data_IF_367501307568
#
_entry.id   IF_367501307568
#
_cell.length_a   1.000
_cell.length_b   1.000
_cell.length_c   1.000
_cell.angle_alpha   90.00
_cell.angle_beta   90.00
_cell.angle_gamma   90.00
#
_symmetry.space_group_name_H-M   'P 1'
#
loop_
_entity.id
_entity.type
_entity.pdbx_description
1 polymer ?
#
# COMPACT_ATOMS: atom_id res chain seq x y z
N UNK A 1 -0.02 -51.63 4.90
CA UNK A 1 -1.24 -51.16 4.04
C UNK A 1 -1.76 -49.79 4.37
N UNK A 2 -0.81 -48.87 3.06
CA UNK A 2 -1.20 -47.52 3.17
C UNK A 2 -2.39 -47.76 2.67
N UNK A 3 -3.30 -46.44 2.86
CA UNK A 3 -4.18 -46.52 1.98
C UNK A 3 -4.12 -45.37 1.11
N UNK A 4 -4.18 -45.43 -0.69
CA UNK A 4 -3.58 -44.42 -0.88
C UNK A 4 -5.26 -43.49 -1.27
N UNK A 5 -5.36 -42.55 -0.53
CA UNK A 5 -6.47 -41.56 -1.12
C UNK A 5 -6.17 -40.73 -2.23
N UNK A 6 -6.52 -41.42 -3.63
CA UNK A 6 -6.85 -40.97 -4.62
C UNK A 6 -7.55 -39.41 -4.58
N UNK A 7 -6.74 -38.06 -3.57
CA UNK A 7 -7.41 -36.78 -4.02
C UNK A 7 -7.88 -36.71 -5.62
N UNK A 8 -8.56 -35.99 -6.12
CA UNK A 8 -8.21 -35.40 -7.55
C UNK A 8 -7.55 -34.26 -7.35
N UNK A 9 -6.56 -33.87 -8.68
CA UNK A 9 -5.75 -32.98 -8.55
C UNK A 9 -6.87 -31.87 -8.57
N UNK A 10 -7.05 -30.86 -7.84
CA UNK A 10 -7.71 -29.29 -7.42
C UNK A 10 -7.18 -28.98 -8.77
N UNK A 11 -8.41 -29.01 -9.30
CA UNK A 11 -7.67 -28.01 -10.72
C UNK A 11 -7.86 -26.25 -10.05
N UNK A 12 -6.58 -25.75 -10.01
CA UNK A 12 -6.33 -24.67 -10.01
C UNK A 12 -6.73 -23.91 -11.02
N UNK A 13 -7.71 -23.91 -11.41
CA UNK A 13 -8.14 -22.89 -12.90
C UNK A 13 -7.26 -21.37 -12.62
N UNK A 14 -6.09 -21.15 -12.82
CA UNK A 14 -5.50 -20.22 -12.83
C UNK A 14 -6.04 -19.10 -13.44
N UNK A 15 -7.11 -18.34 -13.36
CA UNK A 15 -7.83 -17.30 -13.76
C UNK A 15 -7.72 -15.89 -12.99
N UNK A 16 -7.46 -15.91 -11.73
CA UNK A 16 -7.71 -14.85 -10.66
C UNK A 16 -9.24 -14.40 -10.65
N UNK A 17 -10.37 -14.66 -11.06
CA UNK A 17 -11.65 -14.47 -11.36
C UNK A 17 -11.70 -15.02 -10.04
N UNK A 18 -13.04 -14.13 -9.17
CA UNK A 18 -13.42 -14.34 -8.16
C UNK A 18 -14.78 -15.68 -8.63
N UNK A 19 -14.79 -16.55 -8.03
CA UNK A 19 -15.60 -17.57 -8.50
C UNK A 19 -17.03 -17.37 -7.76
N UNK A 20 -17.64 -16.78 -7.20
CA UNK A 20 -18.84 -16.34 -6.66
C UNK A 20 -19.95 -15.33 -7.16
N UNK A 21 -20.93 -15.33 -6.71
CA UNK A 21 -22.09 -15.29 -7.35
C UNK A 21 -22.41 -13.59 -6.41
N UNK A 22 -21.50 -13.35 -5.62
CA UNK A 22 -21.44 -11.66 -5.10
C UNK A 22 -19.77 -11.65 -5.15
N UNK A 23 -19.90 -10.37 -5.93
CA UNK A 23 -18.84 -9.50 -6.18
C UNK A 23 -18.60 -8.74 -5.20
N UNK A 24 -17.33 -8.31 -4.41
CA UNK A 24 -17.17 -7.49 -3.51
C UNK A 24 -16.89 -6.24 -4.15
N UNK A 25 -17.70 -5.12 -3.25
CA UNK A 25 -17.22 -3.90 -3.89
C UNK A 25 -16.95 -3.04 -2.85
N UNK A 26 -16.49 -2.03 -3.55
CA UNK A 26 -15.30 -1.15 -2.30
C UNK A 26 -16.61 -0.12 -2.21
N UNK A 27 -16.63 0.19 -0.80
CA UNK A 27 -17.53 1.51 -0.28
C UNK A 27 -16.95 2.29 0.27
N UNK A 28 -15.62 2.82 0.29
CA UNK A 28 -15.21 3.53 1.15
C UNK A 28 -13.47 3.40 0.82
N UNK A 29 -12.58 4.85 1.36
CA UNK A 29 -11.26 4.99 1.23
C UNK A 29 -11.24 6.00 2.17
N UNK A 30 -10.35 5.98 3.38
CA UNK A 30 -9.92 6.86 3.87
C UNK A 30 -8.42 6.79 4.48
N UNK A 31 -7.64 8.17 4.32
CA UNK A 31 -6.33 8.09 4.57
C UNK A 31 -6.08 8.99 5.52
N UNK A 32 -4.95 8.94 6.00
CA UNK A 32 -4.04 9.85 7.04
C UNK A 32 -2.83 10.14 7.31
N UNK A 33 -2.05 11.27 7.82
CA UNK A 33 -0.76 11.16 7.56
C UNK A 33 -0.16 11.94 9.41
N UNK A 34 1.23 11.70 9.30
CA UNK A 34 1.16 12.14 10.85
C UNK A 34 1.43 13.45 10.31
N UNK A 35 1.55 14.07 11.81
CA UNK A 35 1.13 15.82 11.94
C UNK A 35 1.87 16.84 11.26
N UNK A 36 3.31 16.17 11.08
CA UNK A 36 4.64 17.18 10.56
C UNK A 36 5.14 16.91 9.44
N UNK A 37 5.26 18.30 8.47
CA UNK A 37 5.52 18.33 7.32
C UNK A 37 6.79 18.34 6.57
N UNK A 38 7.66 18.42 5.99
CA UNK A 38 9.23 18.47 5.65
C UNK A 38 9.21 18.47 4.59
N UNK A 39 10.11 19.49 3.76
CA UNK A 39 10.35 19.45 2.44
C UNK A 39 11.38 18.77 2.42
N UNK A 40 12.66 18.09 0.81
CA UNK A 40 13.25 17.49 0.84
C UNK A 40 14.68 18.51 1.99
N UNK A 41 14.28 19.52 1.74
CA UNK A 41 15.62 20.77 2.06
C UNK A 41 15.55 20.77 3.47
N UNK A 42 14.36 20.78 3.86
CA UNK A 42 14.26 20.61 5.57
C UNK A 42 14.85 19.05 6.49
N UNK A 43 14.40 18.07 6.02
CA UNK A 43 14.99 17.39 6.23
C UNK A 43 16.68 17.18 6.21
N UNK A 44 17.09 17.50 5.02
CA UNK A 44 18.45 17.82 4.86
C UNK A 44 19.41 18.20 6.10
N UNK A 45 18.69 19.30 6.27
CA UNK A 45 19.33 20.53 7.14
C UNK A 45 19.00 19.67 8.53
N UNK A 46 17.89 19.14 8.97
CA UNK A 46 17.80 18.65 10.39
C UNK A 46 18.45 17.88 10.82
N UNK A 47 19.50 17.16 9.74
CA UNK A 47 20.61 16.07 9.84
C UNK A 47 21.67 16.45 9.41
N UNK A 48 21.95 17.72 8.65
CA UNK A 48 23.14 18.86 8.59
C UNK A 48 23.70 17.64 7.78
N UNK A 49 22.95 17.21 6.62
CA UNK A 49 23.48 16.48 5.34
C UNK A 49 23.97 17.06 4.45
N UNK A 50 25.35 17.55 4.26
CA UNK A 50 26.00 18.23 2.94
C UNK A 50 26.45 17.33 2.13
N UNK A 51 26.80 16.23 1.97
CA UNK A 51 27.68 15.76 0.95
C UNK A 51 26.54 15.65 -0.63
N UNK A 52 27.18 16.88 -1.08
CA UNK A 52 26.16 17.10 -2.56
C UNK A 52 25.30 15.96 -3.46
N UNK A 53 26.74 14.37 -3.28
CA UNK A 53 25.45 13.33 -3.87
C UNK A 53 24.24 13.35 -3.08
N UNK A 54 24.68 12.82 -1.84
CA UNK A 54 23.00 12.42 -1.13
C UNK A 54 21.66 13.78 -1.45
N UNK A 55 22.74 14.94 -1.38
CA UNK A 55 21.59 16.27 -1.53
C UNK A 55 21.10 16.21 -3.10
N UNK A 56 21.63 15.87 -4.44
CA UNK A 56 21.70 15.79 -5.55
C UNK A 56 20.26 14.31 -5.65
N UNK A 57 20.12 13.42 -4.69
CA UNK A 57 19.20 12.09 -4.47
C UNK A 57 17.84 12.67 -4.39
N UNK A 58 17.96 13.31 -3.34
CA UNK A 58 17.06 14.37 -2.43
C UNK A 58 16.15 15.24 -3.34
N UNK A 59 16.89 16.01 -4.29
CA UNK A 59 16.69 17.07 -5.11
C UNK A 59 16.10 16.50 -6.27
N UNK A 60 16.26 15.35 -6.89
CA UNK A 60 16.04 14.51 -8.02
C UNK A 60 14.55 13.57 -7.96
N UNK A 61 14.15 13.87 -6.57
CA UNK A 61 13.51 12.73 -5.93
C UNK A 61 11.75 12.57 -6.52
N UNK A 62 11.58 13.84 -7.25
CA UNK A 62 10.66 14.33 -7.35
C UNK A 62 8.91 14.27 -6.51
N UNK A 63 10.00 14.90 -5.16
CA UNK A 63 9.14 15.09 -3.94
C UNK A 63 8.95 15.89 -3.24
N UNK A 64 8.24 16.98 -3.53
CA UNK A 64 8.10 18.76 -2.04
C UNK A 64 8.35 18.18 -1.15
N UNK A 65 7.11 17.07 -0.55
CA UNK A 65 7.24 17.43 0.85
C UNK A 65 6.49 15.90 1.24
N UNK A 66 6.98 15.71 2.68
CA UNK A 66 6.77 14.55 2.94
C UNK A 66 6.23 14.67 4.52
N UNK A 67 5.19 13.52 5.00
CA UNK A 67 5.13 13.65 6.24
C UNK A 67 5.58 12.79 7.00
N UNK A 68 6.39 13.49 8.08
CA UNK A 68 7.61 12.58 8.72
C UNK A 68 7.77 12.64 10.59
N UNK A 69 7.93 11.68 11.01
CA UNK A 69 8.18 11.86 12.60
C UNK A 69 9.39 12.00 12.92
N UNK A 70 10.00 12.74 12.52
CA UNK A 70 11.96 13.19 12.84
C UNK A 70 12.31 13.20 14.72
N UNK A 71 13.47 12.27 15.04
CA UNK A 71 13.41 12.55 16.24
C UNK A 71 13.67 13.83 16.57
N UNK A 72 13.72 13.98 18.29
CA UNK A 72 14.25 15.15 18.48
C UNK A 72 15.44 15.68 18.58
N UNK A 73 15.53 16.84 18.39
CA UNK A 73 17.10 17.50 18.68
C UNK A 73 17.61 17.09 19.43
N UNK A 74 19.04 16.92 19.64
CA UNK A 74 19.95 16.83 20.52
C UNK A 74 20.30 18.44 20.86
N UNK A 75 21.09 18.70 22.43
CA UNK A 75 21.36 19.92 22.92
C UNK A 75 21.89 20.81 22.05
N UNK A 76 22.09 20.10 21.33
CA UNK A 76 23.21 21.03 19.78
C UNK A 76 22.42 21.18 18.62
N UNK A 77 21.47 21.27 19.14
CA UNK A 77 20.35 21.17 17.63
C UNK A 77 20.85 19.99 16.55
N UNK A 78 21.45 18.89 16.99
CA UNK A 78 21.33 18.00 15.83
C UNK A 78 20.59 16.83 15.98
N UNK A 79 19.78 16.06 15.05
CA UNK A 79 19.08 15.22 15.41
C UNK A 79 19.98 13.60 14.88
N UNK A 80 19.94 12.84 15.97
CA UNK A 80 20.53 11.31 15.90
C UNK A 80 19.50 10.25 15.54
N UNK A 81 19.77 9.62 14.75
CA UNK A 81 19.30 8.21 14.56
C UNK A 81 18.81 7.61 15.82
N UNK A 82 17.59 7.87 16.00
CA UNK A 82 17.33 6.69 17.27
C UNK A 82 17.86 5.02 17.13
N UNK A 83 17.46 4.61 18.65
CA UNK A 83 17.74 3.15 18.62
C UNK A 83 16.67 1.93 18.08
N UNK A 84 16.92 0.85 17.93
CA UNK A 84 16.02 0.36 17.14
C UNK A 84 14.59 -0.10 18.43
N UNK A 85 14.97 0.24 19.64
CA UNK A 85 14.06 -0.12 20.65
C UNK A 85 12.91 1.17 20.17
N UNK A 86 13.43 2.05 20.77
CA UNK A 86 12.73 3.75 20.50
C UNK A 86 11.58 3.86 18.77
N UNK A 87 12.56 3.17 17.94
CA UNK A 87 12.11 2.71 16.51
C UNK A 87 10.76 2.26 16.39
N UNK A 88 10.82 0.93 17.69
CA UNK A 88 9.46 0.05 17.55
C UNK A 88 8.51 0.80 18.16
N UNK A 89 8.47 1.29 19.30
CA UNK A 89 7.73 2.14 20.02
C UNK A 89 6.99 2.96 19.52
N UNK A 90 7.54 3.83 18.76
CA UNK A 90 7.56 5.10 17.56
C UNK A 90 6.80 4.43 16.91
N UNK A 91 6.64 2.90 15.95
CA UNK A 91 5.78 2.59 15.09
C UNK A 91 4.52 2.02 15.86
N UNK A 92 4.40 1.39 16.84
CA UNK A 92 3.19 0.78 17.34
C UNK A 92 2.35 2.41 17.67
N UNK A 93 3.15 3.31 18.11
CA UNK A 93 2.19 4.36 18.54
C UNK A 93 1.80 5.28 17.50
N UNK A 94 2.83 5.49 16.64
CA UNK A 94 2.55 6.19 15.28
C UNK A 94 1.12 5.26 13.87
N UNK A 95 1.50 3.97 14.49
CA UNK A 95 0.58 2.59 13.45
C UNK A 95 -0.93 3.20 14.06
N UNK A 96 -1.08 3.10 15.53
CA UNK A 96 -2.22 3.05 16.05
C UNK A 96 -2.88 4.71 15.85
N UNK A 97 -2.10 5.58 16.02
CA UNK A 97 -2.93 6.88 15.94
C UNK A 97 -3.38 7.31 14.18
N UNK A 98 -2.56 6.93 12.97
CA UNK A 98 -3.05 7.30 11.63
C UNK A 98 -3.96 6.36 11.28
N UNK A 99 -3.49 4.87 12.23
CA UNK A 99 -4.70 4.06 11.28
C UNK A 99 -5.92 4.41 12.00
N UNK A 100 -6.36 4.80 13.29
CA UNK A 100 -7.14 5.14 13.71
C UNK A 100 -7.99 6.10 12.94
N UNK A 101 -7.26 7.24 12.37
CA UNK A 101 -8.06 8.27 11.88
C UNK A 101 -8.11 7.86 10.37
N UNK A 102 -7.29 7.28 9.61
CA UNK A 102 -7.57 6.66 8.05
C UNK A 102 -8.88 5.41 8.32
N UNK A 103 -9.33 4.72 9.39
CA UNK A 103 -10.32 3.89 9.48
C UNK A 103 -11.51 4.35 9.83
N UNK A 104 -11.52 5.75 10.74
CA UNK A 104 -12.75 6.80 10.65
C UNK A 104 -12.66 7.32 9.85
N UNK A 105 -12.29 7.98 8.79
CA UNK A 105 -12.22 8.47 7.77
C UNK A 105 -12.99 7.67 6.45
N UNK A 106 -12.15 6.45 6.33
CA UNK A 106 -13.11 5.21 5.22
C UNK A 106 -14.53 4.56 5.48
N UNK A 107 -15.01 4.77 7.46
CA UNK A 107 -15.97 4.27 7.25
C UNK A 107 -16.66 5.33 7.41
N UNK A 108 -16.47 6.49 7.43
CA UNK A 108 -17.69 7.92 7.11
C UNK A 108 -17.60 8.08 5.66
N UNK A 109 -17.00 7.59 4.80
CA UNK A 109 -17.28 7.83 3.35
C UNK A 109 -18.11 6.60 3.02
N UNK A 110 -17.82 5.37 3.81
CA UNK A 110 -18.45 4.36 3.36
C UNK A 110 -19.90 4.14 3.95
N UNK A 111 -20.10 5.19 4.98
CA UNK A 111 -21.40 5.31 5.58
C UNK A 111 -21.71 4.60 6.58
N UNK A 112 -20.91 3.74 6.99
CA UNK A 112 -20.67 2.98 8.48
C UNK A 112 -20.20 3.27 9.37
N UNK A 113 -20.42 2.18 10.76
CA UNK A 113 -19.75 2.67 11.86
C UNK A 113 -18.99 1.37 11.95
N UNK A 114 -17.78 1.85 13.62
CA UNK A 114 -17.26 0.83 13.84
C UNK A 114 -18.23 -0.02 14.35
N UNK A 115 -19.28 -0.46 14.78
CA UNK A 115 -20.11 -1.00 15.02
C UNK A 115 -20.15 -2.59 13.85
N UNK A 116 -20.32 -1.81 12.77
CA UNK A 116 -20.73 -2.30 11.35
C UNK A 116 -19.18 -3.90 11.02
N UNK A 117 -18.43 -2.72 11.45
CA UNK A 117 -17.06 -3.90 11.12
C UNK A 117 -17.22 -5.26 11.71
N UNK A 118 -16.87 -6.19 10.89
CA UNK A 118 -16.63 -7.33 10.43
C UNK A 118 -15.52 -8.48 10.53
N UNK A 119 -15.13 -7.40 9.41
CA UNK A 119 -13.60 -7.92 9.51
C UNK A 119 -12.21 -7.18 9.61
N UNK A 120 -11.28 -6.91 9.82
CA UNK A 120 -10.25 -6.15 10.03
C UNK A 120 -8.83 -6.42 9.65
N UNK A 121 -8.36 -6.34 8.39
CA UNK A 121 -7.46 -6.55 7.74
C UNK A 121 -6.26 -5.83 8.37
N UNK A 122 -5.13 -5.65 9.50
CA UNK A 122 -4.07 -4.83 9.10
C UNK A 122 -3.11 -5.17 8.40
N UNK A 123 -2.38 -3.89 7.92
CA UNK A 123 -1.06 -3.83 7.24
C UNK A 123 -0.30 -3.33 7.56
N UNK A 124 1.07 -3.42 8.19
CA UNK A 124 1.96 -2.91 7.79
C UNK A 124 3.64 -3.23 8.06
N UNK A 125 4.27 -2.83 7.21
CA UNK A 125 5.84 -3.52 7.01
C UNK A 125 6.84 -2.69 7.52
N UNK A 126 6.83 -1.37 8.34
CA UNK A 126 7.69 -0.66 9.21
C UNK A 126 7.22 -0.88 10.59
N UNK A 127 7.35 -2.07 10.93
CA UNK A 127 7.82 -2.66 12.57
C UNK A 127 7.04 -4.08 12.38
N UNK A 128 7.60 -4.73 14.08
CA UNK A 128 7.45 -5.42 13.84
C UNK A 128 6.28 -5.61 15.49
N UNK A 129 4.99 -5.94 15.25
CA UNK A 129 3.87 -6.02 16.88
C UNK A 129 3.58 -7.50 17.03
N UNK A 130 3.56 -7.35 18.59
CA UNK A 130 3.08 -9.31 19.10
C UNK A 130 2.58 -8.25 20.41
N UNK A 131 1.27 -8.34 20.38
CA UNK A 131 -0.22 -8.91 19.56
C UNK A 131 0.41 -7.78 18.43
N UNK A 132 -0.36 -8.28 17.01
CA UNK A 132 -0.83 -7.32 15.43
C UNK A 132 -0.89 -6.22 16.01
N UNK A 133 -1.39 -5.20 14.95
CA UNK A 133 -1.43 -3.97 14.66
C UNK A 133 -3.23 -4.07 14.69
N UNK A 134 -3.89 -5.17 14.48
CA UNK A 134 -5.82 -5.67 14.29
C UNK A 134 -5.96 -5.12 15.58
N UNK A 135 -5.19 -5.76 16.94
CA UNK A 135 -5.84 -6.01 18.07
C UNK A 135 -5.40 -4.87 19.12
N UNK A 136 -4.26 -4.26 18.28
CA UNK A 136 -4.60 -2.74 18.61
C UNK A 136 -5.38 -1.98 18.77
N UNK A 137 -5.67 -1.75 16.95
CA UNK A 137 -6.82 -1.47 16.91
C UNK A 137 -8.16 -1.37 17.51
N UNK A 138 -8.44 -2.93 17.71
CA UNK A 138 -9.75 -3.11 18.11
C UNK A 138 -9.95 -2.76 19.59
N UNK A 139 -8.78 -2.97 20.15
CA UNK A 139 -9.10 -2.06 21.72
C UNK A 139 -8.95 -0.69 21.56
N UNK A 140 -7.97 0.28 20.88
CA UNK A 140 -8.12 1.16 20.67
C UNK A 140 -9.87 2.32 20.53
N UNK A 141 -10.01 1.76 19.30
CA UNK A 141 -11.16 1.90 18.58
C UNK A 141 -12.72 1.32 19.44
N UNK A 142 -12.10 0.24 20.72
CA UNK A 142 -13.51 -0.30 21.05
C UNK A 142 -14.74 -1.38 20.12
N UNK A 143 -13.91 -1.59 18.76
CA UNK A 143 -14.26 -2.54 18.01
C UNK A 143 -14.81 -3.68 18.86
N UNK A 144 -15.82 -4.06 18.28
CA UNK A 144 -16.74 -5.69 18.74
C UNK A 144 -15.60 -6.53 18.93
N UNK A 145 -15.28 -6.93 20.14
CA UNK A 145 -14.38 -7.86 20.61
C UNK A 145 -14.59 -9.79 19.54
N UNK A 146 -15.90 -9.50 18.72
CA UNK A 146 -15.86 -11.20 18.08
C UNK A 146 -15.68 -10.46 16.48
N UNK A 147 -15.25 -9.41 16.30
CA UNK A 147 -15.01 -8.82 14.84
C UNK A 147 -13.39 -9.47 14.71
N UNK A 148 -13.77 -10.58 13.43
CA UNK A 148 -12.31 -11.26 13.04
C UNK A 148 -11.60 -10.50 12.56
N UNK A 149 -10.48 -10.83 12.73
CA UNK A 149 -9.09 -10.42 12.50
C UNK A 149 -7.87 -10.90 12.27
N UNK A 150 -7.00 -10.39 10.53
CA UNK A 150 -6.00 -10.53 9.99
C UNK A 150 -4.94 -9.66 10.26
N UNK A 151 -3.42 -9.96 10.21
CA UNK A 151 -2.20 -9.40 10.09
C UNK A 151 -1.31 -9.26 9.08
N UNK A 152 -1.01 -9.01 7.98
CA UNK A 152 -0.42 -9.23 7.03
C UNK A 152 0.99 -8.13 7.20
N UNK A 153 2.13 -9.16 7.30
CA UNK A 153 3.29 -8.17 7.59
C UNK A 153 4.40 -8.98 6.85
N UNK A 154 5.65 -8.52 6.20
CA UNK A 154 7.13 -9.43 5.40
C UNK A 154 6.60 -8.92 4.44
N UNK A 155 5.53 -8.21 3.84
CA UNK A 155 5.32 -7.99 2.35
C UNK A 155 5.71 -6.66 1.55
N UNK A 156 5.91 -5.55 2.36
CA UNK A 156 6.06 -4.01 1.93
C UNK A 156 5.15 -3.62 1.28
N UNK A 157 5.86 -2.70 0.13
CA UNK A 157 5.11 -1.96 -0.62
C UNK A 157 3.72 -2.96 -1.68
N UNK A 158 3.82 -3.89 -1.58
CA UNK A 158 2.83 -4.64 -2.37
C UNK A 158 1.58 -5.39 -1.25
N UNK A 159 1.86 -4.99 0.09
CA UNK A 159 0.76 -5.64 1.20
C UNK A 159 -0.48 -5.23 1.20
N UNK A 160 -0.31 -3.87 0.54
CA UNK A 160 -1.84 -3.51 0.76
C UNK A 160 -2.83 -4.16 -0.26
N UNK A 161 -2.39 -4.41 -1.33
CA UNK A 161 -3.19 -4.66 -2.31
C UNK A 161 -3.50 -6.46 -2.66
N UNK A 162 -2.46 -7.10 -2.09
CA UNK A 162 -2.46 -8.59 -2.05
C UNK A 162 -3.33 -8.52 -0.72
N UNK A 163 -3.53 -7.66 0.84
CA UNK A 163 -4.45 -7.82 1.53
C UNK A 163 -5.92 -7.66 1.05
N UNK A 164 -6.39 -6.45 -0.44
CA UNK A 164 -7.07 -6.57 -0.79
C UNK A 164 -7.83 -8.01 -1.62
N UNK A 165 -7.07 -8.89 -1.79
CA UNK A 165 -7.21 -9.60 -2.55
C UNK A 165 -7.70 -10.85 -1.17
N UNK A 166 -7.31 -10.67 -0.09
CA UNK A 166 -7.47 -11.89 0.96
C UNK A 166 -8.86 -11.61 1.37
N UNK A 167 -9.52 -9.94 1.49
CA UNK A 167 -10.25 -9.55 2.25
C UNK A 167 -11.45 -9.61 1.04
N UNK A 168 -11.21 -9.14 -0.11
CA UNK A 168 -11.99 -9.80 -1.64
C UNK A 168 -12.47 -11.07 -1.36
N UNK A 169 -12.16 -12.08 -0.83
CA UNK A 169 -12.32 -13.59 -0.80
C UNK A 169 -13.22 -13.80 0.21
N UNK A 170 -12.92 -13.07 1.72
CA UNK A 170 -13.64 -13.28 2.89
C UNK A 170 -14.60 -12.23 2.98
N UNK A 171 -15.33 -11.21 2.23
CA UNK A 171 -15.94 -10.64 1.90
C UNK A 171 -17.14 -11.37 0.92
N UNK A 172 -16.85 -12.10 0.04
CA UNK A 172 -17.47 -12.77 -1.21
C UNK A 172 -18.07 -14.03 -0.51
N UNK A 173 -17.13 -14.39 0.53
CA UNK A 173 -17.79 -15.70 1.40
C UNK A 173 -18.98 -15.35 3.08
N UNK A 174 -18.56 -13.98 2.85
CA UNK A 174 -19.55 -13.12 4.18
C UNK A 174 -20.43 -12.21 3.77
N UNK A 175 -21.34 -12.86 2.31
CA UNK A 175 -22.31 -11.69 1.99
C UNK A 175 -23.23 -10.53 3.08
N UNK A 176 -23.27 -9.51 3.21
CA UNK A 176 -23.59 -7.86 3.90
C UNK A 176 -22.45 -8.20 4.92
N UNK A 177 -21.76 -8.64 5.30
CA UNK A 177 -20.36 -8.25 6.32
C UNK A 177 -19.29 -7.42 5.53
N UNK A 178 -18.96 -6.11 6.64
CA UNK A 178 -18.48 -5.49 6.06
C UNK A 178 -16.97 -5.62 6.64
N UNK A 179 -15.99 -5.84 5.68
CA UNK A 179 -14.68 -5.67 5.85
C UNK A 179 -14.08 -4.28 5.63
N UNK A 180 -12.71 -4.37 6.34
CA UNK A 180 -11.77 -3.23 6.31
C UNK A 180 -10.23 -3.71 6.02
N UNK A 181 -9.61 -3.29 4.82
CA UNK A 181 -7.92 -3.59 4.84
C UNK A 181 -7.31 -1.90 5.22
N UNK A 182 -6.53 -2.09 6.65
CA UNK A 182 -6.34 -1.21 6.44
C UNK A 182 -4.85 -1.12 6.48
N UNK A 183 -3.96 -0.37 5.54
CA UNK A 183 -2.51 -0.31 5.67
C UNK A 183 -1.92 0.89 6.69
N UNK A 184 -1.09 0.84 7.23
CA UNK A 184 -0.74 1.77 8.29
C UNK A 184 1.04 2.05 8.22
N UNK A 185 1.71 3.10 7.76
CA UNK A 185 3.00 3.20 7.74
C UNK A 185 3.62 3.76 8.27
N UNK A 186 4.58 3.47 9.36
CA UNK A 186 5.25 4.68 10.27
C UNK A 186 6.87 4.73 9.30
N UNK A 187 7.11 5.49 8.14
CA UNK A 187 8.25 5.18 7.71
C UNK A 187 9.33 5.29 8.39
N UNK A 188 8.88 6.47 9.44
CA UNK A 188 9.79 7.58 9.87
C UNK A 188 10.27 6.41 11.44
N UNK A 189 10.04 5.35 11.44
CA UNK A 189 10.21 4.52 12.57
C UNK A 189 11.21 3.19 11.71
N UNK A 190 10.97 3.09 10.91
CA UNK A 190 11.65 2.14 9.99
C UNK A 190 13.06 2.47 9.11
N UNK A 191 13.06 3.35 8.44
CA UNK A 191 13.87 4.15 7.86
C UNK A 191 14.79 5.41 8.90
N UNK A 192 15.82 4.66 9.50
CA UNK A 192 16.59 5.36 10.33
C UNK A 192 17.89 6.23 9.20
N UNK A 193 17.10 7.56 9.44
CA UNK A 193 18.07 9.05 8.77
C UNK A 193 19.68 8.92 9.04
N UNK A 194 20.64 8.68 7.85
CA UNK A 194 21.81 8.91 7.99
C UNK A 194 22.65 9.49 7.19
N UNK A 195 23.85 10.06 7.17
CA UNK A 195 24.39 10.38 6.25
C UNK A 195 25.11 9.50 5.08
N UNK A 196 24.34 8.32 4.87
CA UNK A 196 25.00 7.17 4.06
C UNK A 196 24.67 7.32 2.53
N UNK A 197 25.63 7.24 1.72
CA UNK A 197 24.81 6.84 0.45
C UNK A 197 24.20 5.48 0.21
N UNK A 198 24.33 4.53 0.87
CA UNK A 198 23.63 3.60 0.61
C UNK A 198 22.15 3.45 1.00
N UNK A 199 21.51 4.44 2.01
CA UNK A 199 20.30 5.04 2.75
C UNK A 199 19.62 6.12 1.90
N UNK A 200 20.34 7.04 1.07
CA UNK A 200 20.26 8.17 1.12
C UNK A 200 18.97 7.87 -0.31
N UNK A 201 18.68 7.47 -1.01
CA UNK A 201 17.76 7.21 -1.69
C UNK A 201 16.28 6.48 -1.16
N UNK A 202 16.24 6.20 0.02
CA UNK A 202 15.40 5.28 1.10
C UNK A 202 15.19 6.56 1.79
N UNK A 203 16.08 7.15 1.92
CA UNK A 203 15.71 8.61 3.41
C UNK A 203 15.33 9.40 2.61
N UNK A 204 15.37 9.42 1.24
CA UNK A 204 14.55 10.76 0.08
C UNK A 204 12.93 9.92 -0.12
N UNK A 205 12.70 8.80 -0.27
CA UNK A 205 11.66 8.53 -0.66
C UNK A 205 10.33 8.32 0.53
N UNK A 206 10.83 7.72 1.14
CA UNK A 206 9.41 7.24 2.35
C UNK A 206 9.08 8.56 3.09
N UNK A 207 7.47 8.34 3.03
CA UNK A 207 6.67 9.23 4.36
C UNK A 207 5.79 8.47 5.16
N UNK A 208 5.50 8.86 6.35
CA UNK A 208 4.04 8.41 6.89
C UNK A 208 3.26 8.32 6.45
N UNK A 209 2.25 7.43 6.62
CA UNK A 209 0.57 7.42 6.84
C UNK A 209 0.28 6.21 6.81
N UNK A 210 -0.92 6.15 6.54
CA UNK A 210 -2.47 5.08 6.61
C UNK A 210 -3.41 5.01 5.79
N UNK A 211 -3.93 4.30 5.64
CA UNK A 211 -5.12 4.24 4.05
C UNK A 211 -5.69 3.09 4.46
N UNK A 212 -7.08 3.06 4.45
CA UNK A 212 -8.20 2.21 4.81
C UNK A 212 -8.95 1.59 3.42
N UNK A 213 -9.58 0.90 3.60
CA UNK A 213 -10.38 0.75 2.64
C UNK A 213 -11.46 -0.24 2.70
N UNK A 214 -12.21 0.06 2.51
CA UNK A 214 -13.78 -0.96 3.62
C UNK A 214 -14.37 -1.54 2.21
N UNK A 215 -14.78 -2.68 1.93
CA UNK A 215 -15.76 -4.02 1.14
C UNK A 215 -16.40 -4.98 1.89
N UNK A 216 -17.94 -4.68 1.34
CA UNK A 216 -18.91 -5.41 1.34
C UNK A 216 -19.33 -6.19 0.12
N UNK A 217 -19.71 -7.24 -0.39
CA UNK A 217 -20.25 -8.30 -0.61
C UNK A 217 -21.76 -8.35 -0.61
N UNK A 218 -22.74 -8.29 -1.77
CA UNK A 218 -24.08 -8.63 -1.42
C UNK A 218 -24.88 -8.74 -2.78
N UNK A 219 -26.06 -9.50 -2.71
CA UNK A 219 -26.66 -9.30 -3.91
C UNK A 219 -26.73 -8.14 -4.46
N UNK A 220 -26.43 -8.06 -5.39
CA UNK A 220 -26.30 -6.46 -6.28
C UNK A 220 -27.66 -6.31 -6.38
N UNK A 221 -28.35 -4.71 -5.38
CA UNK A 221 -29.18 -4.39 -5.53
C UNK A 221 -29.03 -3.36 -7.02
N UNK A 222 -29.50 -4.23 -8.04
CA UNK A 222 -29.23 -3.44 -9.36
C UNK A 222 -31.01 -2.45 -8.76
N UNK A 223 -32.00 -2.19 -7.94
CA UNK A 223 -32.56 -1.70 -7.84
C UNK A 223 -32.89 -0.92 -6.54
N UNK A 224 -31.80 -0.57 -6.09
CA UNK A 224 -31.68 0.42 -4.88
C UNK A 224 -30.52 2.10 -4.96
N UNK A 225 -29.64 1.98 -5.83
CA UNK A 225 -29.47 3.03 -6.58
C UNK A 225 -28.05 3.42 -5.48
N UNK A 226 -28.21 3.07 -4.48
CA UNK A 226 -27.43 3.27 -3.09
C UNK A 226 -25.70 2.75 -3.30
N UNK A 227 -25.65 1.98 -3.84
CA UNK A 227 -23.94 1.93 -3.61
C UNK A 227 -23.37 2.51 -4.59
N UNK A 228 -23.05 3.51 -4.45
CA UNK A 228 -21.56 4.29 -5.20
C UNK A 228 -20.17 3.45 -4.68
N UNK A 229 -19.57 3.15 -5.93
CA UNK A 229 -18.45 2.26 -5.63
C UNK A 229 -17.80 1.34 -6.43
N UNK A 230 -16.49 0.85 -6.92
CA UNK A 230 -16.55 0.01 -7.93
C UNK A 230 -16.92 -1.62 -7.65
N UNK A 231 -16.93 -2.45 -8.29
CA UNK A 231 -17.26 -3.65 -8.15
C UNK A 231 -15.26 -4.55 -8.20
N UNK A 232 -14.63 -5.37 -7.55
CA UNK A 232 -13.73 -5.87 -7.74
C UNK A 232 -14.00 -7.40 -8.48
N UNK A 233 -13.27 -7.16 -9.63
CA UNK A 233 -13.42 -8.06 -10.89
C UNK A 233 -12.71 -9.19 -11.07
N UNK A 234 -10.75 -9.14 -10.77
CA UNK A 234 -9.93 -9.79 -10.92
C UNK A 234 -8.95 -9.49 -10.13
N UNK A 235 -8.08 -10.05 -9.77
CA UNK A 235 -6.45 -10.24 -8.91
C UNK A 235 -5.43 -10.73 -10.02
N UNK A 236 -4.57 -9.90 -10.24
CA UNK A 236 -3.35 -11.40 -10.93
C UNK A 236 -1.93 -10.43 -10.21
N UNK A 237 -0.74 -11.40 -9.68
CA UNK A 237 -0.31 -11.31 -9.27
C UNK A 237 1.52 -12.08 -9.98
N UNK A 238 2.61 -11.47 -9.82
CA UNK A 238 3.88 -11.65 -10.17
C UNK A 238 4.98 -11.44 -9.25
N UNK A 239 5.36 -12.88 -9.12
CA UNK A 239 6.83 -12.90 -8.58
C UNK A 239 8.04 -13.40 -9.01
N UNK A 240 8.91 -12.41 -8.90
CA UNK A 240 10.00 -12.34 -9.48
C UNK A 240 11.56 -13.24 -9.26
N UNK A 241 11.73 -14.30 -8.66
CA UNK A 241 12.22 -14.84 -8.19
C UNK A 241 13.98 -14.60 -8.16
N UNK A 242 14.35 -14.38 -9.79
CA UNK A 242 15.31 -13.64 -10.07
C UNK A 242 16.27 -12.50 -9.39
N UNK A 243 14.78 -11.92 -8.95
CA UNK A 243 15.20 -10.41 -8.24
C UNK A 243 15.04 -10.29 -6.83
N UNK A 244 14.57 -11.65 -5.96
CA UNK A 244 14.01 -11.53 -4.87
C UNK A 244 14.26 -10.89 -3.99
N UNK A 245 15.88 -10.51 -3.63
CA UNK A 245 16.57 -9.46 -2.84
C UNK A 245 16.68 -8.77 -2.88
N UNK A 246 15.87 -7.81 -4.30
CA UNK A 246 16.47 -6.50 -4.72
C UNK A 246 15.69 -5.26 -3.78
N UNK A 247 14.93 -5.93 -2.97
CA UNK A 247 14.04 -5.09 -1.77
C UNK A 247 14.01 -6.41 -0.40
N UNK A 248 14.64 -5.46 0.75
CA UNK A 248 14.92 -6.36 1.36
C UNK A 248 15.26 -5.53 2.96
N UNK A 249 14.89 -6.02 4.04
CA UNK A 249 15.48 -5.21 5.59
C UNK A 249 16.67 -6.34 5.73
N UNK A 250 17.96 -5.71 6.04
CA UNK A 250 18.90 -6.17 6.66
C UNK A 250 19.16 -5.81 7.61
N UNK A 251 19.77 -7.34 8.78
CA UNK A 251 20.47 -6.55 10.24
C UNK A 251 21.84 -6.41 9.81
N UNK A 252 22.15 -4.41 10.47
CA UNK A 252 22.93 -3.99 10.54
C UNK A 252 23.81 -4.10 11.67
N UNK A 253 24.90 -4.73 11.99
CA UNK A 253 25.58 -5.70 12.82
C UNK A 253 26.62 -4.41 13.62
N UNK A 254 26.52 -3.04 12.78
CA UNK A 254 27.52 -2.03 13.55
C UNK A 254 26.96 -1.28 13.95
N UNK A 255 25.35 -0.97 13.35
CA UNK A 255 24.59 0.15 13.92
C UNK A 255 23.29 -0.36 14.59
N UNK A 256 24.16 -1.80 14.86
CA UNK A 256 22.42 -2.31 15.97
C UNK A 256 21.26 -2.25 15.25
N UNK A 257 20.78 -2.26 13.99
CA UNK A 257 19.15 -1.64 13.78
C UNK A 257 19.13 -2.34 12.47
N UNK A 258 17.93 -2.54 12.22
CA UNK A 258 17.18 -2.56 10.45
C UNK A 258 17.79 -1.83 10.02
N UNK A 259 18.11 -2.01 8.68
CA UNK A 259 18.73 -1.28 7.19
C UNK A 259 17.81 -1.43 5.97
N UNK A 260 17.39 -0.76 5.33
CA UNK A 260 16.43 -1.07 3.85
C UNK A 260 17.14 -1.53 3.02
N UNK A 261 17.72 -2.17 2.09
CA UNK A 261 18.25 -2.29 0.87
C UNK A 261 17.45 -1.96 -0.16
N UNK A 262 17.36 -1.23 -1.49
CA UNK A 262 16.99 -0.88 -2.42
C UNK A 262 18.19 -1.36 -3.92
N UNK A 263 17.48 -2.10 -4.34
CA UNK A 263 18.68 -2.14 -5.51
C UNK A 263 18.39 -1.35 -6.31
N UNK A 264 19.05 -0.32 -7.35
CA UNK A 264 19.56 0.50 -8.51
C UNK A 264 18.81 0.05 -9.74
N UNK A 265 18.39 -1.24 -10.13
CA UNK A 265 17.74 -1.82 -10.51
C UNK A 265 16.50 -2.32 -11.07
N UNK A 266 15.58 -1.72 -9.80
CA UNK A 266 14.31 -2.13 -9.32
C UNK A 266 13.25 -1.72 -10.68
N UNK A 267 13.72 -0.04 -10.66
CA UNK A 267 13.17 0.23 -12.10
C UNK A 267 12.88 -0.50 -13.26
N UNK A 268 13.68 -1.31 -13.29
CA UNK A 268 14.01 -2.12 -14.76
C UNK A 268 13.68 -3.20 -14.64
N UNK A 269 13.54 -3.83 -13.07
CA UNK A 269 12.80 -5.15 -13.36
C UNK A 269 11.05 -4.96 -13.23
N UNK A 270 10.72 -3.52 -12.32
CA UNK A 270 9.26 -3.78 -12.75
C UNK A 270 8.60 -3.17 -13.62
N UNK A 271 9.32 -2.33 -14.59
CA UNK A 271 9.50 -1.78 -16.21
C UNK A 271 9.31 -3.35 -16.78
N UNK A 272 10.21 -3.90 -16.72
CA UNK A 272 10.19 -5.52 -17.61
C UNK A 272 9.21 -6.42 -17.45
N UNK A 273 8.09 -6.27 -16.26
CA UNK A 273 7.02 -7.52 -15.61
C UNK A 273 5.73 -6.62 -15.68
N UNK A 274 5.49 -5.21 -15.34
CA UNK A 274 4.09 -4.93 -15.80
C UNK A 274 3.76 -4.97 -16.89
N UNK A 275 3.78 -5.17 -17.76
CA UNK A 275 3.34 -5.81 -19.21
C UNK A 275 2.50 -7.06 -18.55
N UNK A 276 3.67 -7.95 -17.96
CA UNK A 276 3.10 -9.18 -18.39
C UNK A 276 2.15 -9.77 -17.16
N UNK A 277 2.10 -8.76 -15.74
CA UNK A 277 0.93 -8.70 -15.03
C UNK A 277 -0.39 -8.11 -15.48
N UNK A 278 0.08 -7.35 -15.92
CA UNK A 278 -1.61 -6.39 -16.68
C UNK A 278 -2.14 -7.58 -17.77
N UNK A 279 -1.38 -7.75 -18.73
CA UNK A 279 -2.21 -8.95 -19.59
C UNK A 279 -2.46 -9.99 -18.94
N UNK A 280 -1.47 -10.77 -18.00
CA UNK A 280 -2.91 -11.62 -17.70
C UNK A 280 -4.08 -11.01 -16.59
N UNK A 281 -4.03 -10.07 -15.67
CA UNK A 281 -5.44 -9.37 -15.49
C UNK A 281 -6.43 -9.00 -16.16
N UNK A 282 -6.11 -8.65 -17.80
CA UNK A 282 -6.86 -8.45 -18.62
C UNK A 282 -6.94 -9.70 -19.81
N UNK A 283 -6.91 -10.83 -19.54
CA UNK A 283 -6.66 -11.75 -20.17
C UNK A 283 -8.11 -12.18 -19.48
N UNK A 284 -8.65 -12.68 -20.69
CA UNK A 284 -10.01 -13.31 -20.42
C UNK A 284 -11.44 -12.50 -20.13
N UNK A 285 -10.70 -11.24 -20.18
CA UNK A 285 -12.11 -10.21 -19.92
C UNK A 285 -12.45 -9.42 -21.56
N UNK A 286 -11.51 -9.93 -22.21
CA UNK A 286 -12.11 -9.11 -23.37
C UNK A 286 -11.50 -7.44 -23.40
N UNK A 287 -11.00 -7.38 -22.72
CA UNK A 287 -10.86 -6.05 -22.43
C UNK A 287 -9.22 -5.52 -22.90
N UNK A 288 -8.67 -4.84 -23.39
CA UNK A 288 -7.28 -3.92 -23.65
C UNK A 288 -6.88 -3.11 -22.85
N UNK A 289 -6.01 -2.37 -22.49
CA UNK A 289 -5.01 -1.26 -21.55
C UNK A 289 -5.73 0.02 -22.12
N UNK A 290 -6.17 0.26 -23.59
CA UNK A 290 -7.21 1.36 -23.78
C UNK A 290 -8.36 1.39 -23.30
N UNK A 291 -8.99 0.37 -22.88
CA UNK A 291 -10.12 0.07 -22.33
C UNK A 291 -10.13 0.90 -20.83
N UNK A 292 -8.87 0.86 -19.94
CA UNK A 292 -8.67 1.34 -18.84
C UNK A 292 -8.93 2.77 -18.11
N UNK A 293 -9.90 3.09 -17.80
CA UNK A 293 -9.87 4.64 -17.76
C UNK A 293 -9.25 5.10 -16.59
N UNK A 294 -8.84 4.52 -15.57
CA UNK A 294 -7.93 4.69 -14.33
C UNK A 294 -6.87 4.05 -14.11
N UNK A 295 -5.88 4.52 -13.52
CA UNK A 295 -4.74 3.99 -13.00
C UNK A 295 -4.61 4.54 -12.13
N UNK A 296 -4.56 3.15 -10.59
CA UNK A 296 -3.99 3.68 -9.20
C UNK A 296 -2.90 3.00 -9.23
N UNK A 297 -1.49 3.57 -9.30
CA UNK A 297 -0.46 2.77 -8.95
C UNK A 297 0.48 3.05 -7.79
N UNK A 298 0.71 2.31 -7.49
CA UNK A 298 1.98 2.28 -6.30
C UNK A 298 3.16 3.98 -6.55
N UNK A 299 3.31 4.71 -5.60
CA UNK A 299 4.26 5.90 -5.56
C UNK A 299 5.39 5.36 -5.32
N UNK A 300 5.95 4.49 -5.57
CA UNK A 300 6.98 3.94 -5.34
C UNK A 300 8.53 4.86 -5.90
N UNK A 301 8.25 5.63 -6.70
CA UNK A 301 9.44 6.61 -6.86
C UNK A 301 9.14 6.83 -8.20
N UNK A 302 10.16 8.18 -8.71
CA UNK A 302 10.25 8.47 -9.85
C UNK A 302 10.63 7.71 -10.83
N UNK A 303 11.73 6.93 -10.80
CA UNK A 303 12.05 6.35 -12.12
C UNK A 303 11.14 4.69 -12.27
N UNK A 304 10.87 4.29 -11.25
CA UNK A 304 9.80 3.20 -11.17
C UNK A 304 8.27 3.57 -11.71
N UNK A 305 7.66 4.64 -11.79
CA UNK A 305 6.82 5.99 -12.17
C UNK A 305 6.91 5.49 -13.57
N UNK A 306 7.89 6.54 -13.89
CA UNK A 306 8.25 6.59 -15.36
C UNK A 306 8.38 5.20 -15.63
N UNK A 307 8.67 4.18 -15.68
CA UNK A 307 9.54 2.63 -15.95
C UNK A 307 7.77 2.05 -16.42
N UNK A 308 6.52 1.97 -15.75
CA UNK A 308 5.41 1.36 -15.82
C UNK A 308 4.40 2.31 -16.49
N UNK A 309 4.66 3.57 -16.42
CA UNK A 309 4.44 4.48 -18.06
C UNK A 309 4.85 4.08 -19.28
N UNK A 310 6.07 3.75 -19.63
CA UNK A 310 6.57 3.35 -20.87
C UNK A 310 6.56 2.07 -21.34
N UNK A 311 6.34 1.22 -20.27
CA UNK A 311 6.31 -0.16 -20.46
C UNK A 311 4.68 -0.89 -20.48
N UNK A 312 3.65 0.25 -20.07
CA UNK A 312 2.41 -0.25 -20.39
C UNK A 312 1.74 0.92 -21.38
N UNK A 313 2.64 1.80 -21.80
CA UNK A 313 2.30 3.21 -22.80
C UNK A 313 1.24 3.66 -22.37
N UNK A 314 1.58 3.92 -20.77
CA UNK A 314 0.37 4.93 -20.58
C UNK A 314 1.04 6.45 -20.99
N UNK A 315 0.14 7.67 -20.35
CA UNK A 315 0.22 9.18 -20.39
C UNK A 315 0.35 9.52 -19.08
N UNK A 316 1.08 10.47 -18.73
CA UNK A 316 0.83 10.81 -17.58
C UNK A 316 -0.16 11.63 -16.96
N UNK A 317 -1.15 11.78 -17.39
CA UNK A 317 -2.72 12.13 -17.52
C UNK A 317 -2.97 11.05 -16.42
N UNK A 318 -2.87 9.77 -17.21
CA UNK A 318 -3.21 8.58 -16.63
C UNK A 318 -2.57 8.19 -15.41
N UNK A 319 -1.45 8.64 -15.20
CA UNK A 319 -0.79 8.63 -13.90
C UNK A 319 -0.57 9.83 -12.67
N UNK A 320 -1.74 10.74 -13.43
CA UNK A 320 -1.77 12.10 -12.14
C UNK A 320 -2.11 12.16 -10.87
N UNK A 321 -2.77 10.73 -10.58
CA UNK A 321 -2.60 10.57 -8.98
C UNK A 321 -1.58 10.05 -8.29
N UNK A 322 -0.63 9.26 -9.08
CA UNK A 322 -0.03 8.79 -8.45
C UNK A 322 1.13 9.79 -8.50
N UNK A 323 1.77 10.67 -8.98
CA UNK A 323 2.11 11.67 -9.23
C UNK A 323 2.20 12.56 -8.19
N UNK A 324 1.06 12.71 -8.50
CA UNK A 324 0.85 13.59 -7.27
C UNK A 324 0.73 13.18 -6.10
N UNK A 325 0.59 11.51 -5.57
CA UNK A 325 0.99 11.29 -4.14
C UNK A 325 2.44 11.31 -4.01
N UNK A 326 3.03 10.82 -5.03
CA UNK A 326 4.30 10.76 -4.68
C UNK A 326 5.42 12.06 -4.61
N UNK A 327 4.49 13.42 -5.23
CA UNK A 327 4.99 14.72 -4.86
C UNK A 327 5.03 15.28 -3.49
N UNK A 328 3.93 14.89 -3.01
CA UNK A 328 2.82 15.25 -2.15
C UNK A 328 3.30 14.85 -0.57
N UNK A 329 3.43 13.41 -0.34
CA UNK A 329 3.57 12.71 0.41
C UNK A 329 4.92 11.69 0.48
N UNK A 330 5.45 11.71 -1.04
CA UNK A 330 6.30 10.18 -1.45
C UNK A 330 6.02 9.23 -0.90
N UNK A 331 6.45 8.26 -0.36
CA UNK A 331 6.31 6.59 -1.05
C UNK A 331 5.61 6.73 0.58
N UNK A 332 4.26 6.16 0.62
CA UNK A 332 3.39 5.67 2.01
C UNK A 332 3.70 4.41 1.92
N UNK A 333 4.31 3.39 1.42
CA UNK A 333 4.62 1.86 1.66
C UNK A 333 3.46 1.77 1.02
N UNK A 334 2.65 0.31 1.73
CA UNK A 334 1.54 0.02 1.38
C UNK A 334 0.23 0.30 1.25
N UNK A 335 -0.07 1.32 1.65
CA UNK A 335 -0.93 2.29 1.37
C UNK A 335 -1.12 3.45 0.20
N UNK A 336 -0.07 3.16 -0.36
CA UNK A 336 0.17 4.53 -1.42
C UNK A 336 -1.05 4.61 -2.41
N UNK A 337 -1.60 3.11 -3.28
CA UNK A 337 -2.14 3.43 -4.12
C UNK A 337 -3.83 3.86 -3.30
N UNK A 338 -3.91 3.85 -1.89
CA UNK A 338 -5.19 4.47 -1.20
C UNK A 338 -5.21 5.31 -1.43
N UNK A 339 -3.91 6.40 -1.26
CA UNK A 339 -3.92 7.93 -1.63
C UNK A 339 -4.46 8.38 -2.83
N UNK A 340 -4.20 7.29 -3.89
CA UNK A 340 -4.12 7.82 -5.12
C UNK A 340 -5.92 7.54 -5.53
N UNK A 341 -6.17 6.47 -4.97
CA UNK A 341 -7.86 5.93 -4.97
C UNK A 341 -8.33 7.21 -4.36
N UNK A 342 -8.23 8.03 -3.32
CA UNK A 342 -9.05 8.98 -2.45
C UNK A 342 -9.19 10.29 -3.56
N UNK A 343 -7.52 10.75 -3.98
CA UNK A 343 -7.59 12.01 -4.74
C UNK A 343 -8.46 11.47 -6.62
N UNK A 344 -8.60 10.26 -6.56
CA UNK A 344 -9.53 9.98 -7.89
C UNK A 344 -11.10 10.21 -7.74
N UNK A 345 -11.12 9.70 -6.10
CA UNK A 345 -12.88 10.15 -5.76
C UNK A 345 -12.74 11.88 -5.54
N UNK A 346 -12.04 12.21 -5.22
CA UNK A 346 -11.91 13.75 -5.10
C UNK A 346 -12.15 14.60 -6.12
N UNK A 347 -11.64 14.21 -7.29
CA UNK A 347 -11.79 14.62 -8.86
C UNK A 347 -12.67 14.23 -9.18
N UNK A 348 -13.93 13.16 -8.76
CA UNK A 348 -15.35 13.10 -8.89
C UNK A 348 -15.64 12.44 -10.54
N UNK A 349 -14.45 12.29 -11.07
CA UNK A 349 -14.48 12.04 -12.85
C UNK A 349 -15.09 10.38 -13.34
N UNK A 350 -14.99 9.63 -11.87
CA UNK A 350 -15.33 8.38 -12.36
C UNK A 350 -17.12 8.50 -12.76
N UNK A 351 -17.07 6.99 -14.01
CA UNK A 351 -18.37 7.08 -14.67
C UNK A 351 -18.63 5.53 -14.36
N UNK A 352 -20.04 5.02 -14.39
CA UNK A 352 -20.36 4.05 -14.66
C UNK A 352 -20.19 3.15 -15.62
N UNK A 353 -19.69 2.25 -15.82
CA UNK A 353 -18.77 1.39 -16.51
C UNK A 353 -17.64 1.59 -16.64
N UNK A 354 -16.72 2.52 -16.20
CA UNK A 354 -15.36 2.97 -16.51
C UNK A 354 -14.90 1.28 -15.13
N UNK A 355 -13.26 1.20 -16.29
CA UNK A 355 -12.46 -0.23 -16.02
C UNK A 355 -11.22 1.23 -15.43
N UNK A 356 -10.96 0.49 -14.08
CA UNK A 356 -9.48 0.53 -13.29
C UNK A 356 -8.59 -0.23 -12.54
N UNK A 357 -7.57 -0.09 -12.95
CA UNK A 357 -6.45 -1.02 -12.42
C UNK A 357 -5.37 -0.40 -11.16
N UNK A 358 -5.67 -0.91 -10.34
CA UNK A 358 -4.70 -0.59 -8.42
C UNK A 358 -3.15 -1.86 -9.36
N UNK A 359 -2.69 -1.09 -9.38
CA UNK A 359 -1.25 -1.91 -9.15
C UNK A 359 -0.32 -1.50 -8.33
N UNK A 360 0.14 -2.24 -7.33
CA UNK A 360 1.20 -2.19 -6.80
C UNK A 360 2.85 -2.92 -6.62
N UNK A 361 3.74 -2.88 -6.51
CA UNK A 361 5.54 -3.53 -6.05
C UNK A 361 6.01 -3.20 -5.12
N UNK A 362 6.30 -4.57 -5.04
CA UNK A 362 7.28 -4.27 -3.21
C UNK A 362 8.49 -5.36 -3.15
N UNK A 363 8.92 -5.74 -2.14
CA UNK A 363 10.02 -7.04 -1.61
C UNK A 363 9.73 -7.91 -2.16
N UNK A 364 10.67 -9.05 -2.16
CA UNK A 364 10.24 -10.07 -2.91
C UNK A 364 10.18 -9.90 -4.81
N UNK A 365 10.13 -8.96 -5.47
CA UNK A 365 10.06 -7.81 -6.70
C UNK A 365 8.49 -8.60 -7.02
N UNK A 366 7.57 -8.34 -6.42
CA UNK A 366 6.52 -8.74 -6.81
C UNK A 366 5.66 -7.46 -6.92
N UNK A 367 4.92 -7.94 -7.84
CA UNK A 367 3.75 -6.65 -8.52
C UNK A 367 2.57 -7.45 -8.56
N UNK A 368 1.62 -6.59 -7.88
CA UNK A 368 0.31 -7.02 -7.55
C UNK A 368 -0.72 -6.26 -8.31
N UNK A 369 -1.85 -6.69 -8.94
CA UNK A 369 -2.80 -5.66 -9.81
C UNK A 369 -3.83 -6.56 -9.48
N UNK A 370 -5.26 -5.47 -9.03
CA UNK A 370 -6.72 -5.80 -9.05
C UNK A 370 -7.08 -4.91 -10.46
N UNK A 371 -8.65 -5.45 -10.85
CA UNK A 371 -9.21 -5.14 -11.59
C UNK A 371 -10.91 -4.22 -11.17
N UNK A 372 -10.57 -3.34 -11.15
CA UNK A 372 -12.22 -2.66 -11.12
C UNK A 372 -13.00 -2.92 -11.86
N UNK A 373 -14.49 -1.67 -11.43
CA UNK A 373 -14.97 -1.37 -12.42
C UNK A 373 -16.29 -0.94 -11.64
N UNK A 374 -16.66 0.62 -11.78
CA UNK A 374 -17.49 1.65 -11.40
C UNK A 374 -19.18 1.39 -11.86
#
# INVERSE_FOLDING_TARGET
MTVSVDRPPLALTGDGALKTPYRPRILGVGTATSAAVYSQQEVLDAFRIDDPRIRSVFANSAIDRRHLTLPEPGADGVRVPEPQGDLLDKHKAMAVEMGAEALRACLKRAGAELSDLRHLCCVSSTGFLTPGLSALMIRELGIDRHCSRSDIVGMGCNAGLNALNVVAGWSAAHPGELAVVLCTEACSAAYAMDSSMRTAVVNSLFGDGAGAIALMSGPGDEASGTTEGPTVLKFASCIIPEAIGAMRYDWDRELDRFSFYLDPQIPYVVGAHAEIVVDRLLGDTGLRRSDIAHWLVHSGGKKVIDAVVVNLGLTRHDLRHTVGVLRDYGNVSSGSFLFSYERLLDEQVTRPGDYGVLMTMGPGSTLETALVQW
#
